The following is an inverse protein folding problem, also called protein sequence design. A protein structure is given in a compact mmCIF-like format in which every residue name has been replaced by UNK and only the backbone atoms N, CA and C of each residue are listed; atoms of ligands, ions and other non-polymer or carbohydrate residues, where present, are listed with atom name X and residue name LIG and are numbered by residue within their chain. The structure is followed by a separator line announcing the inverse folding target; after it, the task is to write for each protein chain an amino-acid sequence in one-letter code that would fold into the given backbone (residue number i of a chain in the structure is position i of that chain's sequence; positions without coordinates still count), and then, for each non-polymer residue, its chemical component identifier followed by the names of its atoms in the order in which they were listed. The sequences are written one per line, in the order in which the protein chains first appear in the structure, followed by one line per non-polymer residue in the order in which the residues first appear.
data_IF_224208978313
#
_entry.id   IF_224208978313
#
_cell.length_a   1.000
_cell.length_b   1.000
_cell.length_c   1.000
_cell.angle_alpha   90.00
_cell.angle_beta   90.00
_cell.angle_gamma   90.00
#
_symmetry.space_group_name_H-M   'P 1'
#
loop_
_entity.id
_entity.type
_entity.pdbx_description
1 polymer ?
#
# COMPACT_ATOMS: atom_id res chain seq x y z
N UNK A 1 -19.73 -14.60 -18.33
CA UNK A 1 -19.28 -13.83 -17.44
C UNK A 1 -18.58 -14.03 -16.54
N UNK A 2 -17.48 -13.53 -16.79
CA UNK A 2 -15.97 -13.19 -16.07
C UNK A 2 -16.62 -12.88 -14.58
N UNK A 3 -16.72 -13.33 -13.72
CA UNK A 3 -17.10 -12.70 -12.81
C UNK A 3 -15.63 -12.33 -11.66
N UNK A 4 -15.06 -11.02 -12.85
CA UNK A 4 -13.99 -10.69 -12.19
C UNK A 4 -14.15 -10.49 -10.61
N UNK A 5 -13.29 -11.61 -9.23
CA UNK A 5 -13.60 -11.61 -8.00
C UNK A 5 -13.11 -10.21 -8.31
N UNK A 6 -14.58 -9.62 -6.71
CA UNK A 6 -13.75 -7.86 -7.03
C UNK A 6 -12.81 -8.29 -5.68
N UNK A 7 -11.47 -7.07 -5.84
CA UNK A 7 -10.85 -7.61 -4.71
C UNK A 7 -11.68 -7.25 -3.64
N UNK A 8 -11.01 -8.48 -2.48
CA UNK A 8 -11.54 -7.99 -0.90
C UNK A 8 -11.45 -6.89 -0.30
N UNK A 9 -10.46 -6.00 -0.52
CA UNK A 9 -10.00 -4.74 -0.24
C UNK A 9 -10.04 -3.38 -1.50
N UNK A 10 -10.07 -2.35 -1.17
CA UNK A 10 -10.15 -1.17 -2.02
C UNK A 10 -8.53 -0.73 -2.63
N UNK A 11 -7.37 -0.87 -1.31
CA UNK A 11 -6.10 -0.27 -1.50
C UNK A 11 -5.53 -0.84 -0.18
N UNK A 12 -4.33 -0.99 -0.47
CA UNK A 12 -2.76 -1.72 0.93
C UNK A 12 -3.52 -1.14 2.13
N UNK A 13 -3.93 0.29 2.21
CA UNK A 13 -4.04 0.72 4.09
C UNK A 13 -5.23 0.53 4.45
N UNK A 14 -6.17 -0.22 3.55
CA UNK A 14 -7.39 -0.73 4.03
C UNK A 14 -7.17 -2.46 4.73
N UNK A 15 -5.97 -2.88 3.55
CA UNK A 15 -5.79 -4.24 3.94
C UNK A 15 -4.70 -4.54 5.94
N UNK A 16 -4.53 -3.12 5.49
CA UNK A 16 -3.22 -3.30 6.88
C UNK A 16 -4.18 -2.99 7.97
N UNK A 17 -5.11 -1.96 7.99
CA UNK A 17 -6.39 -1.91 9.09
C UNK A 17 -7.29 -2.75 9.07
N UNK A 18 -7.33 -3.83 7.92
CA UNK A 18 -8.31 -4.83 8.18
C UNK A 18 -7.50 -6.19 9.36
N UNK A 19 -5.97 -6.40 8.64
CA UNK A 19 -5.38 -7.46 9.32
C UNK A 19 -4.89 -6.61 11.12
N UNK A 20 -5.21 -5.65 11.11
CA UNK A 20 -4.66 -5.00 12.84
C UNK A 20 -3.23 -4.53 12.72
N UNK A 21 -2.51 -4.72 11.57
CA UNK A 21 -1.04 -4.31 11.57
C UNK A 21 -0.92 -3.06 11.78
N UNK A 22 -0.19 -2.41 13.18
CA UNK A 22 0.15 -1.44 13.43
C UNK A 22 1.41 -0.89 12.50
N UNK A 23 1.02 0.67 12.11
CA UNK A 23 1.75 1.72 11.16
C UNK A 23 3.14 2.02 11.31
N UNK A 24 3.56 1.50 12.64
CA UNK A 24 5.13 1.50 13.03
C UNK A 24 6.07 0.15 12.84
N UNK A 25 4.94 -1.09 12.59
CA UNK A 25 5.34 -2.14 11.96
C UNK A 25 5.18 -2.16 10.59
N UNK A 26 4.59 -1.65 9.75
CA UNK A 26 4.47 -1.29 8.02
C UNK A 26 6.33 -0.46 7.50
N UNK A 27 6.17 0.81 8.97
CA UNK A 27 7.69 1.46 8.52
C UNK A 27 8.86 0.45 8.48
N UNK A 28 8.79 -0.18 9.46
CA UNK A 28 10.26 -1.06 10.03
C UNK A 28 10.28 -2.55 8.62
N UNK A 29 8.79 -2.75 8.30
CA UNK A 29 9.01 -3.95 7.63
C UNK A 29 9.75 -3.23 5.56
N UNK A 30 9.22 -1.76 6.03
CA UNK A 30 9.62 -1.47 4.47
C UNK A 30 10.97 -0.78 4.48
N UNK A 31 12.03 -0.80 5.78
CA UNK A 31 12.84 -0.47 6.31
C UNK A 31 12.75 1.18 6.02
N UNK A 32 12.11 1.80 6.37
CA UNK A 32 11.95 3.40 6.40
C UNK A 32 11.67 3.77 8.10
N UNK A 33 11.69 4.86 8.46
CA UNK A 33 11.74 5.99 9.65
C UNK A 33 10.22 6.01 9.22
N UNK A 34 9.45 5.92 10.84
CA UNK A 34 7.83 6.09 11.12
C UNK A 34 7.26 7.51 10.45
N UNK A 35 8.38 8.52 10.29
CA UNK A 35 7.95 9.58 10.17
C UNK A 35 8.03 9.52 8.24
N UNK A 36 8.93 8.75 7.47
CA UNK A 36 9.32 8.95 6.22
C UNK A 36 7.08 8.05 5.95
N UNK A 37 7.01 6.87 6.63
CA UNK A 37 6.05 5.92 6.00
C UNK A 37 5.01 6.72 6.36
N UNK A 38 4.82 7.59 7.44
CA UNK A 38 3.46 8.95 7.54
C UNK A 38 3.26 9.38 6.03
N UNK A 39 4.60 10.33 6.17
CA UNK A 39 4.48 11.34 5.02
C UNK A 39 4.25 10.74 3.75
N UNK A 40 5.19 9.19 3.27
CA UNK A 40 4.29 8.52 2.05
C UNK A 40 3.10 8.50 1.77
N UNK A 41 2.43 8.14 3.10
CA UNK A 41 0.86 7.73 3.50
C UNK A 41 0.12 9.13 2.88
N UNK A 42 0.70 10.25 3.44
CA UNK A 42 -0.43 11.72 3.01
C UNK A 42 0.16 12.29 1.58
N UNK A 43 1.40 11.48 1.07
CA UNK A 43 1.55 11.34 -0.32
C UNK A 43 0.84 10.78 -1.37
N UNK A 44 0.04 9.47 -0.62
CA UNK A 44 -0.43 8.78 -1.33
C UNK A 44 0.22 7.87 -2.22
N UNK A 45 1.28 7.54 -1.61
CA UNK A 45 2.36 6.49 -1.69
C UNK A 45 3.22 6.90 -2.84
N UNK A 46 3.27 8.52 -3.28
CA UNK A 46 3.80 8.32 -4.77
C UNK A 46 5.41 8.40 -4.97
N UNK A 47 5.66 8.08 -3.94
CA UNK A 47 7.52 7.73 -3.34
C UNK A 47 7.90 6.33 -3.00
N UNK A 48 7.20 5.28 -2.78
CA UNK A 48 7.73 4.33 -2.24
C UNK A 48 8.08 3.08 -3.61
N UNK A 49 9.28 2.57 -3.32
CA UNK A 49 10.10 2.15 -3.93
C UNK A 49 9.49 0.45 -4.34
N UNK A 50 10.48 -0.12 -5.16
CA UNK A 50 10.06 -1.61 -5.50
C UNK A 50 10.38 -2.09 -4.77
N UNK A 51 11.32 -2.00 -3.94
CA UNK A 51 12.19 -2.80 -2.72
C UNK A 51 10.92 -2.53 -1.59
N UNK A 52 10.51 -1.99 -0.59
CA UNK A 52 9.72 -1.72 0.04
C UNK A 52 8.43 -2.24 -0.51
N UNK A 53 7.94 -2.12 -1.38
CA UNK A 53 6.77 -3.11 -2.00
C UNK A 53 6.77 -4.65 -2.11
N UNK A 54 8.10 -5.07 -2.22
CA UNK A 54 8.41 -6.47 -2.36
C UNK A 54 8.97 -6.62 -0.36
N UNK A 55 9.44 -6.30 0.14
CA UNK A 55 9.31 -6.39 1.61
C UNK A 55 7.87 -6.47 2.31
N UNK A 56 6.98 -5.52 1.87
CA UNK A 56 5.92 -5.56 2.59
C UNK A 56 5.17 -6.79 2.03
N UNK A 57 5.25 -7.33 0.49
CA UNK A 57 4.68 -8.43 0.25
C UNK A 57 5.32 -9.53 0.73
N UNK A 58 6.41 -9.81 0.73
CA UNK A 58 7.21 -10.75 1.96
C UNK A 58 6.44 -10.87 3.24
N UNK A 59 6.27 -9.93 3.71
CA UNK A 59 5.60 -9.92 5.51
C UNK A 59 4.36 -10.43 5.25
N UNK A 60 3.06 -9.46 4.31
CA UNK A 60 2.12 -9.90 4.01
C UNK A 60 1.77 -11.07 3.39
N UNK A 61 2.25 -12.11 3.42
CA UNK A 61 2.71 -13.38 2.34
C UNK A 61 1.71 -13.14 1.74
N UNK A 62 1.83 -12.24 0.52
CA UNK A 62 0.89 -12.35 -0.73
C UNK A 62 2.44 -11.71 -1.80
N UNK A 63 1.52 -12.15 -3.20
CA UNK A 63 2.27 -11.50 -4.28
C UNK A 63 3.09 -10.37 -4.65
N UNK A 64 3.71 -9.91 -5.03
CA UNK A 64 4.24 -8.49 -5.14
C UNK A 64 3.65 -7.69 -5.99
N UNK A 65 2.80 -8.37 -7.16
CA UNK A 65 1.84 -7.77 -7.81
C UNK A 65 0.76 -7.36 -7.66
N UNK A 66 0.48 -7.82 -6.22
CA UNK A 66 -1.07 -7.91 -5.72
C UNK A 66 -0.59 -6.22 -4.70
N UNK A 67 0.36 -7.07 -4.38
CA UNK A 67 0.77 -5.93 -3.20
C UNK A 67 1.04 -4.69 -4.00
N UNK A 68 1.55 -3.97 -5.03
CA UNK A 68 2.13 -3.52 -6.39
C UNK A 68 0.92 -2.43 -6.39
N UNK A 69 -0.07 -3.54 -7.09
CA UNK A 69 -1.35 -3.15 -7.26
C UNK A 69 -2.22 -2.36 -6.52
N UNK A 70 -2.51 -2.96 -4.97
CA UNK A 70 -3.03 -2.40 -3.76
C UNK A 70 -2.14 -1.08 -3.53
N UNK A 71 -0.78 -1.06 -3.77
CA UNK A 71 -0.39 0.59 -3.28
C UNK A 71 -0.47 1.55 -4.41
N UNK A 72 -0.80 0.99 -5.79
CA UNK A 72 -1.38 1.81 -6.76
C UNK A 72 -2.34 2.30 -7.50
N UNK A 73 -3.53 1.87 -6.23
CA UNK A 73 -5.00 2.36 -5.73
C UNK A 73 -4.78 3.72 -4.96
N UNK A 74 -4.19 3.40 -4.19
CA UNK A 74 -3.53 4.93 -3.08
C UNK A 74 -3.16 5.73 -3.83
N UNK A 75 -2.21 5.54 -4.37
CA UNK A 75 -1.79 6.68 -5.55
C UNK A 75 -2.38 6.85 -6.55
N UNK A 76 -3.04 6.42 -7.15
CA UNK A 76 -4.06 7.05 -8.52
C UNK A 76 -5.22 7.45 -7.58
N UNK A 77 -5.90 7.19 -6.61
CA UNK A 77 -6.70 8.19 -5.41
C UNK A 77 -5.87 9.42 -5.77
N UNK A 78 -4.52 9.38 -4.68
CA UNK A 78 -4.64 10.93 -4.82
C UNK A 78 -4.40 11.68 -6.05
N UNK A 79 -3.89 10.93 -7.28
CA UNK A 79 -3.52 11.80 -8.24
C UNK A 79 -4.99 12.31 -8.83
N UNK A 80 -6.02 11.95 -8.88
CA UNK A 80 -7.24 12.45 -9.08
C UNK A 80 -7.60 13.28 -8.56
N UNK A 81 -7.45 13.63 -7.35
CA UNK A 81 -7.59 14.76 -6.20
C UNK A 81 -6.73 15.75 -6.19
N UNK A 82 -5.74 15.46 -6.79
CA UNK A 82 -4.77 17.05 -7.20
C UNK A 82 -4.63 17.52 -8.55
N UNK A 83 -5.60 17.42 -9.03
CA UNK A 83 -6.06 17.53 -10.84
C UNK A 83 -7.14 18.71 -10.86
N UNK A 84 -7.56 18.83 -9.49
CA UNK A 84 -8.56 20.11 -9.64
C UNK A 84 -7.88 21.36 -8.67
#
# INVERSE_FOLDING_TARGET
MDQSVKPLYEDILELIEFRGIKQGKIAEVMQMSYNNWYKSRQKHLRNVSIHEISELAAFLDLPVEQIFSLCHAVYKQGSLQSSD
#
